data_IF_833643123196
#
_entry.id   IF_833643123196
#
_cell.length_a   1.000
_cell.length_b   1.000
_cell.length_c   1.000
_cell.angle_alpha   90.00
_cell.angle_beta   90.00
_cell.angle_gamma   90.00
#
_symmetry.space_group_name_H-M   'P 1'
#
loop_
_entity.id
_entity.type
_entity.pdbx_description
1 polymer ?
#
# COMPACT_ATOMS: atom_id res chain seq x y z
N UNK A 1 0.54 24.49 8.15
CA UNK A 1 1.27 23.36 8.46
C UNK A 1 0.34 22.15 7.82
N UNK A 2 0.52 21.54 6.36
CA UNK A 2 0.21 21.04 5.64
C UNK A 2 -0.28 19.37 6.41
N UNK A 3 -1.66 19.04 6.07
CA UNK A 3 -2.29 17.74 6.52
C UNK A 3 -2.21 16.74 5.21
N UNK A 4 -1.97 15.61 5.01
CA UNK A 4 -2.30 14.90 3.72
C UNK A 4 -1.16 13.97 3.69
N UNK A 5 -0.68 13.20 2.19
CA UNK A 5 -0.03 12.49 1.52
C UNK A 5 1.06 12.80 0.84
N UNK A 6 2.01 12.69 1.19
CA UNK A 6 3.06 12.42 0.09
C UNK A 6 3.72 11.43 -0.80
N UNK A 7 3.31 11.23 -2.20
CA UNK A 7 4.00 10.14 -2.83
C UNK A 7 5.66 10.03 -2.69
N UNK A 8 6.01 9.66 -1.89
CA UNK A 8 7.42 9.44 -2.57
C UNK A 8 8.54 8.47 -2.75
N UNK A 9 9.67 8.89 -3.61
CA UNK A 9 10.53 7.94 -4.06
C UNK A 9 11.39 7.45 -3.51
N UNK A 10 11.62 6.09 -2.23
CA UNK A 10 12.69 5.36 -2.02
C UNK A 10 13.72 5.23 -3.31
N UNK A 11 15.28 5.96 -2.71
CA UNK A 11 16.68 4.91 -3.51
C UNK A 11 16.59 3.89 -2.47
N UNK A 12 17.64 3.18 -3.85
CA UNK A 12 17.85 1.65 -2.98
C UNK A 12 19.17 2.10 -2.29
N UNK A 13 18.77 1.62 -0.88
CA UNK A 13 20.13 1.70 0.07
C UNK A 13 19.13 1.94 1.42
N UNK A 14 18.84 3.18 1.22
CA UNK A 14 18.11 3.25 2.58
C UNK A 14 16.71 2.17 3.16
N UNK A 15 16.43 2.70 4.64
CA UNK A 15 15.28 1.39 5.10
C UNK A 15 14.24 2.23 4.22
N UNK A 16 12.46 2.31 4.88
CA UNK A 16 11.31 3.22 5.12
C UNK A 16 11.39 3.97 6.03
N UNK A 17 12.08 3.59 7.19
CA UNK A 17 11.72 4.86 7.99
C UNK A 17 13.18 5.99 7.99
N UNK A 18 14.16 5.73 6.84
CA UNK A 18 14.89 6.73 6.56
C UNK A 18 14.35 7.91 6.20
N UNK A 19 13.24 7.72 5.16
CA UNK A 19 12.74 8.03 4.26
C UNK A 19 11.87 9.24 5.18
N UNK A 20 11.40 8.30 6.07
CA UNK A 20 9.77 9.24 6.77
C UNK A 20 11.01 10.35 7.84
N UNK A 21 12.28 9.98 8.47
CA UNK A 21 13.13 10.82 9.37
C UNK A 21 13.85 12.11 8.29
N UNK A 22 14.02 11.55 7.43
CA UNK A 22 14.04 12.57 6.55
C UNK A 22 13.34 13.29 6.26
N UNK A 23 11.72 13.14 5.43
CA UNK A 23 10.45 13.85 5.91
C UNK A 23 10.48 14.73 7.05
N UNK A 24 10.61 14.39 8.42
CA UNK A 24 10.77 14.62 9.20
C UNK A 24 11.53 16.46 9.61
N UNK A 25 12.42 15.56 9.41
CA UNK A 25 13.91 16.99 9.35
C UNK A 25 13.42 17.36 8.13
N UNK A 26 12.91 17.90 7.06
CA UNK A 26 13.04 18.58 6.25
C UNK A 26 11.42 19.36 6.96
N UNK A 27 10.40 18.60 7.09
CA UNK A 27 9.85 19.32 7.29
C UNK A 27 9.22 19.82 9.12
N UNK A 28 10.21 19.64 9.94
CA UNK A 28 9.99 19.73 11.07
C UNK A 28 8.70 19.59 11.82
N UNK A 29 8.27 18.40 11.55
CA UNK A 29 6.84 17.90 12.16
C UNK A 29 7.66 16.18 12.77
N UNK A 30 7.09 16.20 13.31
CA UNK A 30 7.70 14.80 14.34
C UNK A 30 6.18 13.97 13.49
N UNK A 31 5.03 14.17 12.94
CA UNK A 31 3.96 13.46 13.25
C UNK A 31 4.19 12.81 11.50
N UNK A 32 4.86 12.10 10.86
CA UNK A 32 5.03 11.50 9.83
C UNK A 32 5.55 9.91 10.00
N UNK A 33 4.62 9.17 9.23
CA UNK A 33 4.72 7.51 8.83
C UNK A 33 4.38 7.46 7.37
N UNK A 34 4.53 6.01 7.11
CA UNK A 34 4.65 5.19 5.62
C UNK A 34 3.29 4.19 6.05
N UNK A 35 2.61 4.27 4.32
CA UNK A 35 1.20 3.07 3.90
C UNK A 35 1.71 2.27 3.60
N UNK A 36 3.57 1.33 3.59
CA UNK A 36 3.78 0.56 2.92
C UNK A 36 5.19 0.11 2.72
N UNK A 37 5.44 -0.54 3.64
CA UNK A 37 7.12 -0.55 3.88
C UNK A 37 7.39 -1.31 2.17
N UNK A 38 9.34 -0.66 2.11
CA UNK A 38 9.71 -1.28 0.89
C UNK A 38 11.30 -1.88 1.49
N UNK A 39 11.68 -2.84 1.33
CA UNK A 39 12.92 -3.63 1.30
C UNK A 39 14.28 -2.67 1.27
N UNK A 40 15.13 -2.90 1.63
CA UNK A 40 16.36 -1.73 1.71
C UNK A 40 16.69 -1.82 0.50
N UNK A 41 16.91 -3.23 -0.11
CA UNK A 41 17.55 -2.90 -1.59
C UNK A 41 16.81 -2.63 -2.48
N UNK A 42 15.17 -2.92 -2.14
CA UNK A 42 14.59 -2.25 -3.21
C UNK A 42 14.23 -0.56 -3.63
N UNK A 43 13.65 -0.11 -4.48
CA UNK A 43 13.22 0.87 -4.72
C UNK A 43 12.03 1.45 -5.22
N UNK A 44 11.52 2.90 -5.25
CA UNK A 44 10.16 2.82 -5.93
C UNK A 44 9.49 4.04 -5.11
N UNK A 45 7.83 3.40 -5.47
CA UNK A 45 7.16 4.07 -4.42
C UNK A 45 7.19 4.30 -3.15
N UNK A 46 6.88 5.29 -2.09
CA UNK A 46 6.60 4.73 -0.44
C UNK A 46 5.66 6.24 -0.02
N UNK A 47 4.25 5.36 -0.01
CA UNK A 47 2.91 6.59 0.53
C UNK A 47 3.42 6.90 2.03
N UNK A 48 3.59 8.27 2.19
CA UNK A 48 4.05 8.77 3.49
C UNK A 48 2.81 9.55 3.84
N UNK A 49 2.63 9.50 5.12
CA UNK A 49 1.36 10.32 6.29
C UNK A 49 2.08 11.35 6.43
N UNK A 50 1.37 13.03 6.28
CA UNK A 50 2.30 14.10 6.30
C UNK A 50 0.94 14.50 7.85
N UNK A 51 0.96 14.47 9.58
CA UNK A 51 0.52 14.85 10.44
C UNK A 51 -1.17 14.21 9.96
N UNK A 52 -2.12 14.97 9.76
CA UNK A 52 -3.30 13.95 9.80
C UNK A 52 -3.26 13.10 9.16
N UNK A 53 -2.72 13.45 7.69
CA UNK A 53 -3.01 12.18 7.12
C UNK A 53 -2.16 10.69 7.09
N UNK A 54 -1.57 10.65 8.52
CA UNK A 54 -1.04 9.60 8.83
C UNK A 54 -2.00 8.58 9.37
N UNK A 55 -3.53 9.18 9.32
CA UNK A 55 -4.39 8.66 9.68
C UNK A 55 -5.10 7.88 8.66
N UNK A 56 -5.08 8.24 7.14
CA UNK A 56 -5.23 7.71 5.82
C UNK A 56 -3.86 6.39 5.40
N UNK A 57 -3.40 6.17 5.71
CA UNK A 57 -2.21 5.50 5.39
C UNK A 57 -2.99 3.83 5.39
N UNK A 58 -3.56 3.26 6.24
CA UNK A 58 -4.24 2.20 6.49
C UNK A 58 -5.03 1.98 4.98
N UNK A 59 -6.01 2.93 4.32
CA UNK A 59 -6.55 2.71 2.91
C UNK A 59 -5.11 2.48 1.82
N UNK A 60 -4.43 2.91 1.87
CA UNK A 60 -3.27 2.85 0.96
C UNK A 60 -2.60 1.38 1.34
N UNK A 61 -2.34 0.78 2.35
CA UNK A 61 -2.23 -0.12 2.71
C UNK A 61 -2.85 -1.61 2.18
N UNK A 62 -3.59 -1.46 1.38
CA UNK A 62 -5.19 -2.32 0.72
C UNK A 62 -5.13 -1.80 -0.27
N UNK A 63 -3.68 -1.09 -1.06
CA UNK A 63 -4.27 -0.78 -2.45
C UNK A 63 -3.75 -1.92 -2.79
N UNK A 64 -3.76 -2.24 -4.14
CA UNK A 64 -3.09 -3.37 -5.28
C UNK A 64 -1.21 -2.34 -5.06
N UNK A 65 -0.51 -3.37 -5.44
CA UNK A 65 0.71 -2.59 -5.65
C UNK A 65 1.31 -3.25 -7.21
N UNK A 66 2.25 -2.48 -7.86
CA UNK A 66 2.84 -3.07 -9.18
C UNK A 66 4.48 -2.82 -9.16
N UNK A 67 5.03 -4.12 -9.23
CA UNK A 67 6.59 -3.83 -9.02
C UNK A 67 6.71 -4.78 -10.46
N UNK A 68 8.28 -3.82 -10.71
CA UNK A 68 8.84 -4.36 -11.97
C UNK A 68 9.72 -5.32 -10.83
N UNK A 69 10.40 -6.84 -11.24
CA UNK A 69 11.83 -7.37 -10.21
C UNK A 69 12.31 -8.00 -11.40
N UNK A 70 13.82 -8.24 -10.93
CA UNK A 70 14.53 -9.30 -11.89
C UNK A 70 15.00 -10.37 -10.85
N UNK A 71 15.02 -11.47 -11.12
CA UNK A 71 15.62 -12.38 -10.21
C UNK A 71 16.51 -13.50 -11.35
N UNK A 72 17.20 -13.91 -10.47
CA UNK A 72 18.75 -14.77 -10.80
C UNK A 72 18.41 -16.33 -10.36
N UNK A 73 18.19 -17.00 -11.26
CA UNK A 73 17.37 -18.23 -11.14
C UNK A 73 19.09 -19.12 -11.23
N UNK A 74 18.53 -20.54 -10.30
CA UNK A 74 19.68 -21.23 -9.54
C UNK A 74 20.58 -20.66 -8.38
N UNK A 75 20.23 -19.47 -7.83
CA UNK A 75 20.62 -18.42 -6.35
C UNK A 75 19.48 -18.37 -5.31
N UNK A 76 19.91 -19.30 -4.12
CA UNK A 76 19.15 -18.90 -2.95
C UNK A 76 19.61 -18.14 -1.58
N UNK A 77 19.23 -17.74 -1.33
CA UNK A 77 20.30 -16.24 -0.37
C UNK A 77 18.96 -16.85 0.70
N UNK A 78 19.31 -16.19 2.28
CA UNK A 78 19.00 -16.59 3.64
C UNK A 78 18.04 -15.40 3.28
N UNK A 79 17.71 -14.13 2.80
CA UNK A 79 16.89 -13.68 2.63
C UNK A 79 16.32 -13.36 1.10
N UNK A 80 16.16 -14.45 0.68
CA UNK A 80 15.56 -14.23 -0.95
C UNK A 80 15.88 -12.85 -2.03
N UNK A 81 16.66 -12.05 -1.06
CA UNK A 81 17.32 -11.17 -2.19
C UNK A 81 18.70 -11.16 -2.60
N UNK A 82 19.26 -10.65 -2.92
CA UNK A 82 20.84 -10.33 -3.09
C UNK A 82 21.85 -9.84 -2.06
N UNK A 83 20.96 -9.20 -1.26
CA UNK A 83 21.71 -8.43 0.29
C UNK A 83 21.76 -10.02 1.33
N UNK A 84 21.28 -10.89 1.13
CA UNK A 84 21.20 -12.16 2.12
C UNK A 84 22.61 -12.88 1.79
N UNK A 85 23.34 -13.87 2.71
CA UNK A 85 24.25 -14.88 2.52
C UNK A 85 23.42 -16.22 1.40
N UNK A 86 24.39 -16.16 0.68
CA UNK A 86 24.65 -17.28 -0.57
C UNK A 86 24.57 -18.36 0.52
N UNK A 87 22.95 -19.27 0.55
CA UNK A 87 23.27 -20.66 0.82
C UNK A 87 23.51 -22.00 -0.14
N UNK A 88 23.02 -21.72 -1.69
CA UNK A 88 22.83 -22.53 -2.51
C UNK A 88 22.99 -21.66 -4.00
N UNK A 89 23.76 -22.48 -4.53
CA UNK A 89 24.02 -22.19 -5.76
C UNK A 89 24.30 -23.05 -6.96
N UNK A 90 23.42 -23.27 -7.86
CA UNK A 90 23.00 -24.84 -8.58
C UNK A 90 22.88 -23.97 -10.05
N UNK A 91 23.04 -25.23 -11.44
CA UNK A 91 22.96 -25.01 -12.60
C UNK A 91 21.36 -24.81 -12.69
N UNK A 92 20.89 -23.90 -13.79
CA UNK A 92 19.88 -24.23 -13.55
C UNK A 92 19.65 -23.99 -15.58
N UNK A 93 18.88 -25.62 -15.66
CA UNK A 93 19.05 -26.12 -17.36
C UNK A 93 17.73 -26.33 -17.79
N UNK A 94 17.13 -25.02 -17.76
CA UNK A 94 15.59 -25.16 -18.17
C UNK A 94 15.41 -24.03 -19.52
N UNK A 95 14.56 -24.14 -20.18
CA UNK A 95 14.24 -23.97 -21.38
C UNK A 95 13.45 -22.45 -21.17
N UNK A 96 13.54 -21.36 -22.36
CA UNK A 96 12.20 -20.42 -22.05
C UNK A 96 11.30 -20.59 -22.35
N UNK A 97 10.52 -21.56 -22.31
CA UNK A 97 9.24 -22.16 -22.58
C UNK A 97 9.21 -22.49 -21.01
N UNK A 98 9.99 -23.39 -20.18
CA UNK A 98 9.49 -23.86 -18.74
C UNK A 98 9.43 -22.34 -18.21
N UNK A 99 10.45 -21.88 -18.28
CA UNK A 99 10.79 -20.22 -17.51
C UNK A 99 9.22 -19.16 -17.40
N UNK A 100 8.73 -19.34 -18.88
CA UNK A 100 7.53 -18.44 -19.06
C UNK A 100 6.18 -19.58 -18.37
N UNK A 101 6.13 -20.55 -18.29
CA UNK A 101 4.87 -21.29 -17.99
C UNK A 101 4.77 -21.51 -16.22
N UNK A 102 6.00 -21.85 -15.47
CA UNK A 102 6.25 -21.71 -14.34
C UNK A 102 6.00 -20.12 -13.88
N UNK A 103 6.28 -19.02 -14.72
CA UNK A 103 6.41 -17.66 -14.01
C UNK A 103 4.37 -17.33 -14.15
N UNK A 104 3.73 -17.56 -15.37
CA UNK A 104 2.31 -17.73 -15.56
C UNK A 104 1.42 -18.33 -14.62
N UNK A 105 1.99 -19.54 -14.17
CA UNK A 105 1.44 -20.69 -13.60
C UNK A 105 0.51 -19.80 -11.99
N UNK A 106 1.88 -18.44 -11.42
CA UNK A 106 1.20 -18.01 -10.54
C UNK A 106 0.40 -16.98 -10.64
N UNK A 107 -0.26 -16.95 -11.82
CA UNK A 107 -1.44 -15.53 -12.21
C UNK A 107 -2.62 -16.39 -11.18
N UNK A 108 -3.41 -15.48 -10.61
CA UNK A 108 -4.60 -16.11 -9.51
C UNK A 108 -4.20 -16.04 -8.16
N UNK A 109 -4.43 -17.23 -7.55
CA UNK A 109 -4.65 -16.94 -6.03
C UNK A 109 -3.88 -17.83 -5.54
N UNK A 110 -2.88 -17.78 -4.43
CA UNK A 110 -2.18 -19.32 -3.99
C UNK A 110 -2.14 -18.55 -2.43
N UNK A 111 -1.68 -19.63 -1.44
CA UNK A 111 -1.34 -19.85 -0.31
C UNK A 111 0.15 -19.57 -0.59
N UNK A 112 1.24 -17.92 0.37
CA UNK A 112 1.95 -17.49 0.35
C UNK A 112 2.72 -17.57 1.53
N UNK A 113 3.93 -18.06 1.57
CA UNK A 113 4.89 -18.27 3.00
C UNK A 113 5.65 -17.06 3.21
N UNK A 114 5.21 -16.27 4.03
CA UNK A 114 6.32 -15.09 4.37
C UNK A 114 7.70 -15.00 4.42
N UNK A 115 8.34 -14.30 3.97
CA UNK A 115 10.12 -14.67 4.11
C UNK A 115 10.37 -14.45 5.93
N UNK A 116 11.19 -14.95 5.88
CA UNK A 116 11.94 -15.18 7.23
C UNK A 116 12.00 -13.29 7.80
N UNK A 117 12.95 -13.21 6.56
CA UNK A 117 13.20 -11.77 6.81
C UNK A 117 11.94 -10.80 6.22
N UNK A 118 11.07 -10.86 7.29
CA UNK A 118 10.00 -9.53 7.06
C UNK A 118 9.60 -9.15 8.53
N UNK A 119 8.88 -8.07 8.14
CA UNK A 119 8.41 -6.94 9.51
C UNK A 119 7.27 -7.48 9.92
N UNK A 120 7.12 -8.81 9.68
CA UNK A 120 5.68 -9.52 10.02
C UNK A 120 5.95 -9.95 11.79
N UNK A 121 5.10 -9.73 12.55
CA UNK A 121 5.67 -10.18 13.99
C UNK A 121 5.00 -11.56 14.42
N UNK A 122 5.96 -11.86 15.40
CA UNK A 122 5.41 -13.17 15.84
C UNK A 122 5.57 -12.83 17.80
N UNK A 123 4.34 -13.70 17.95
CA UNK A 123 4.72 -12.92 20.21
C UNK A 123 5.07 -11.51 20.07
N UNK A 124 4.72 -10.61 19.31
CA UNK A 124 5.08 -9.37 19.54
C UNK A 124 6.62 -9.08 18.93
N UNK A 125 7.47 -9.78 18.10
CA UNK A 125 8.58 -9.52 17.72
C UNK A 125 8.78 -9.63 16.64
N UNK A 126 9.20 -8.32 15.75
CA UNK A 126 9.49 -8.53 14.28
C UNK A 126 10.20 -9.65 13.37
N UNK A 127 9.90 -10.15 12.54
CA UNK A 127 10.67 -11.58 12.13
C UNK A 127 12.01 -11.47 11.67
N UNK A 128 12.13 -9.99 10.99
CA UNK A 128 13.49 -9.88 10.47
C UNK A 128 14.58 -10.38 11.72
N UNK A 129 13.74 -9.79 12.97
CA UNK A 129 14.76 -9.72 14.12
C UNK A 129 15.55 -10.91 15.16
N UNK A 130 14.48 -11.61 14.58
CA UNK A 130 14.25 -13.22 14.91
C UNK A 130 15.08 -13.95 14.31
N UNK A 131 15.20 -13.53 12.55
CA UNK A 131 16.16 -14.14 12.15
C UNK A 131 17.41 -14.07 12.29
N UNK A 132 17.82 -12.41 12.68
CA UNK A 132 19.36 -12.08 12.40
C UNK A 132 20.28 -12.36 14.50
N UNK A 133 18.73 -12.98 14.82
CA UNK A 133 19.27 -14.14 16.23
C UNK A 133 19.57 -15.42 16.09
N UNK A 134 19.67 -16.18 14.28
CA UNK A 134 19.33 -17.15 13.50
C UNK A 134 17.91 -17.60 14.16
N UNK A 135 17.22 -17.40 14.57
CA UNK A 135 15.65 -17.95 14.98
C UNK A 135 14.85 -17.77 13.92
N UNK A 136 14.93 -18.87 12.88
CA UNK A 136 14.21 -18.64 11.29
C UNK A 136 12.91 -19.34 11.82
N UNK A 137 11.36 -18.38 11.88
CA UNK A 137 10.41 -18.73 12.21
C UNK A 137 9.36 -18.87 10.76
N UNK A 138 8.95 -19.98 10.43
CA UNK A 138 7.91 -20.01 9.65
C UNK A 138 6.60 -19.70 9.82
N UNK A 139 6.06 -18.74 9.21
CA UNK A 139 4.31 -18.22 9.69
C UNK A 139 4.07 -19.00 8.70
N UNK A 140 2.26 -19.36 9.08
CA UNK A 140 1.10 -19.80 8.12
C UNK A 140 1.15 -19.10 7.05
N UNK A 141 0.72 -20.24 5.56
CA UNK A 141 0.76 -19.38 4.48
C UNK A 141 -0.04 -18.21 4.68
N UNK A 142 -0.37 -17.23 3.96
CA UNK A 142 -1.26 -16.28 3.35
C UNK A 142 -1.60 -16.49 2.02
N UNK A 143 -3.65 -16.34 1.96
CA UNK A 143 -3.64 -15.93 0.56
C UNK A 143 -3.62 -14.73 -0.04
N UNK A 144 -2.86 -14.74 -1.48
CA UNK A 144 -2.00 -13.84 -2.28
C UNK A 144 -2.87 -13.89 -3.55
N UNK A 145 -3.14 -12.63 -4.28
CA UNK A 145 -3.38 -12.37 -5.28
C UNK A 145 -2.39 -11.96 -6.19
N UNK A 146 -1.98 -12.27 -7.65
CA UNK A 146 -1.63 -12.03 -8.44
C UNK A 146 -2.27 -12.03 -9.80
N UNK A 147 -2.55 -10.74 -9.81
CA UNK A 147 -3.75 -10.36 -10.95
C UNK A 147 -3.16 -10.74 -12.55
N UNK A 148 -1.85 -10.04 -12.51
CA UNK A 148 -1.48 -10.31 -13.56
C UNK A 148 -0.04 -10.33 -13.47
N UNK A 149 0.71 -10.84 -14.49
CA UNK A 149 2.39 -10.97 -15.02
C UNK A 149 2.76 -10.15 -16.32
N UNK A 150 3.25 -9.43 -16.91
CA UNK A 150 3.56 -8.94 -18.02
C UNK A 150 4.85 -8.56 -18.04
N UNK A 151 5.42 -8.03 -19.32
CA UNK A 151 6.57 -8.05 -19.61
C UNK A 151 7.95 -8.74 -19.27
N UNK A 152 8.00 -10.14 -19.67
CA UNK A 152 8.70 -10.96 -19.06
C UNK A 152 9.92 -10.96 -20.44
N UNK A 153 10.91 -10.39 -20.03
CA UNK A 153 12.37 -10.80 -20.26
C UNK A 153 13.74 -11.80 -19.76
N UNK A 154 13.84 -12.72 -20.78
CA UNK A 154 14.58 -13.56 -19.86
C UNK A 154 16.15 -13.44 -20.56
N UNK A 155 17.27 -13.45 -20.06
CA UNK A 155 18.51 -13.33 -20.34
C UNK A 155 19.67 -13.95 -19.62
N UNK A 156 19.92 -15.05 -20.01
CA UNK A 156 20.66 -16.20 -19.56
C UNK A 156 19.73 -16.56 -18.38
N UNK A 157 20.76 -16.57 -17.25
CA UNK A 157 20.03 -16.73 -15.91
C UNK A 157 19.64 -16.15 -15.04
N UNK A 158 18.74 -14.84 -15.84
CA UNK A 158 18.22 -13.50 -15.22
C UNK A 158 16.70 -13.40 -16.22
N UNK A 159 15.53 -13.63 -14.97
CA UNK A 159 14.55 -13.05 -16.60
C UNK A 159 14.04 -11.76 -14.66
N UNK A 160 13.27 -10.85 -16.04
CA UNK A 160 13.01 -9.98 -15.34
C UNK A 160 11.61 -9.94 -15.63
N UNK A 161 10.07 -9.31 -14.97
CA UNK A 161 9.16 -8.88 -15.62
C UNK A 161 8.46 -8.24 -14.87
N UNK A 162 7.14 -7.90 -14.61
CA UNK A 162 6.19 -7.00 -14.27
C UNK A 162 4.78 -7.72 -13.11
N UNK A 163 4.60 -6.95 -12.22
CA UNK A 163 3.43 -7.74 -11.68
C UNK A 163 2.84 -6.90 -10.79
N UNK A 164 1.36 -6.90 -11.08
CA UNK A 164 0.16 -6.35 -9.93
C UNK A 164 -0.39 -7.93 -9.20
N UNK A 165 -0.06 -7.44 -8.02
CA UNK A 165 -0.26 -8.11 -6.41
C UNK A 165 -1.36 -7.43 -5.61
N UNK A 166 -1.97 -8.00 -4.71
CA UNK A 166 -2.72 -7.77 -3.63
C UNK A 166 -1.68 -7.40 -2.72
N UNK A 167 -2.42 -6.35 -1.56
CA UNK A 167 -1.75 -6.18 -0.22
C UNK A 167 -0.93 -7.27 0.42
N UNK A 168 -0.21 -7.30 0.85
CA UNK A 168 0.80 -8.30 1.59
C UNK A 168 1.60 -9.18 0.81
N UNK A 169 1.28 -9.25 -0.18
CA UNK A 169 1.94 -10.21 -1.27
C UNK A 169 3.96 -9.77 -0.58
N UNK A 170 4.72 -11.09 -1.10
CA UNK A 170 5.95 -10.91 -0.71
C UNK A 170 6.47 -11.19 -2.60
N UNK A 171 7.06 -9.96 -2.87
CA UNK A 171 7.84 -10.58 -4.14
C UNK A 171 9.20 -11.35 -4.13
N UNK A 172 9.50 -11.16 -3.45
CA UNK A 172 10.87 -12.31 -2.63
C UNK A 172 10.47 -13.93 -2.85
N UNK A 173 9.17 -14.05 -1.99
CA UNK A 173 8.55 -14.94 -1.84
C UNK A 173 8.21 -15.76 -3.55
N UNK A 174 6.99 -14.88 -4.04
CA UNK A 174 7.09 -15.27 -5.20
C UNK A 174 8.28 -15.98 -6.60
N UNK A 175 9.60 -14.70 -6.21
CA UNK A 175 10.62 -15.46 -7.11
C UNK A 175 11.26 -16.49 -6.55
N UNK A 176 11.03 -17.21 -5.50
CA UNK A 176 11.75 -18.23 -4.60
C UNK A 176 10.43 -19.25 -4.77
N UNK A 177 9.41 -19.31 -5.12
CA UNK A 177 8.42 -20.05 -5.62
C UNK A 177 8.33 -20.57 -7.02
N UNK A 178 8.58 -19.92 -7.66
CA UNK A 178 8.76 -19.46 -8.98
C UNK A 178 10.06 -20.57 -9.68
N UNK A 179 11.75 -20.57 -8.57
CA UNK A 179 12.28 -21.35 -8.43
C UNK A 179 12.15 -22.43 -8.37
N UNK A 180 11.56 -22.34 -7.17
CA UNK A 180 11.16 -24.13 -6.80
C UNK A 180 10.22 -24.67 -7.79
N UNK A 181 9.13 -23.87 -8.08
CA UNK A 181 8.67 -24.90 -9.49
C UNK A 181 9.51 -25.13 -10.81
N UNK A 182 10.89 -24.45 -11.22
CA UNK A 182 11.74 -24.63 -11.79
C UNK A 182 12.54 -25.66 -10.91
N UNK A 183 12.60 -26.39 -10.02
CA UNK A 183 13.92 -26.81 -9.31
C UNK A 183 14.62 -26.57 -9.20
N UNK A 184 15.33 -25.07 -9.44
CA UNK A 184 16.69 -24.79 -9.58
C UNK A 184 16.92 -23.65 -8.14
N UNK A 185 15.44 -23.13 -7.61
CA UNK A 185 15.67 -21.93 -6.91
C UNK A 185 15.59 -20.25 -7.68
N UNK A 186 15.21 -19.60 -7.17
CA UNK A 186 16.01 -17.69 -7.72
C UNK A 186 16.05 -16.88 -6.29
N UNK A 187 16.71 -15.61 -6.38
CA UNK A 187 16.80 -14.76 -5.55
C UNK A 187 16.43 -13.65 -6.32
N UNK A 188 15.59 -12.85 -5.61
CA UNK A 188 15.64 -11.28 -6.03
C UNK A 188 16.95 -10.55 -6.11
N UNK A 189 17.20 -10.29 -7.42
CA UNK A 189 18.55 -9.05 -7.87
C UNK A 189 18.11 -7.36 -7.92
N UNK A 190 17.03 -7.51 -7.67
CA UNK A 190 16.55 -5.97 -8.48
C UNK A 190 14.75 -5.79 -7.76
N UNK A 191 13.88 -4.76 -7.55
CA UNK A 191 13.09 -4.71 -7.16
C UNK A 191 12.54 -3.16 -7.02
N UNK A 192 12.28 -2.68 -7.86
CA UNK A 192 11.45 -1.76 -8.15
C UNK A 192 9.81 -1.15 -8.03
N UNK A 193 9.04 -0.77 -6.83
CA UNK A 193 7.67 -0.59 -6.69
C UNK A 193 6.91 0.32 -7.41
N UNK A 194 6.78 0.11 -8.51
CA UNK A 194 6.28 1.19 -9.90
C UNK A 194 4.94 1.73 -9.18
N UNK A 195 4.26 1.32 -8.70
CA UNK A 195 3.00 2.06 -8.33
C UNK A 195 2.22 1.15 -6.77
N UNK A 196 1.42 2.23 -6.24
CA UNK A 196 0.44 1.61 -5.25
C UNK A 196 -0.92 2.56 -5.54
N UNK A 197 -1.39 1.81 -5.44
CA UNK A 197 -3.17 2.18 -6.70
C UNK A 197 -2.83 2.92 -7.34
N UNK A 198 -2.94 4.18 -7.07
CA UNK A 198 -3.24 5.07 -8.10
C UNK A 198 -1.90 5.58 -8.47
N UNK A 199 -0.74 5.77 -7.50
CA UNK A 199 -0.29 6.76 -7.22
C UNK A 199 1.10 5.77 -7.91
N UNK A 200 1.36 6.08 -8.77
CA UNK A 200 3.29 6.35 -10.12
C UNK A 200 4.26 6.45 -9.42
N UNK A 201 5.40 6.10 -10.14
CA UNK A 201 6.78 6.31 -9.92
C UNK A 201 7.03 7.56 -10.67
N UNK A 202 6.42 8.16 -11.78
CA UNK A 202 6.55 9.46 -11.92
C UNK A 202 6.32 10.57 -11.42
N UNK A 203 4.57 10.31 -10.45
CA UNK A 203 4.82 11.05 -9.31
C UNK A 203 5.28 11.05 -8.35
N UNK A 204 6.27 9.93 -8.03
CA UNK A 204 7.06 10.23 -6.85
C UNK A 204 8.54 11.51 -6.52
N UNK A 205 8.30 12.07 -5.40
CA UNK A 205 9.27 12.81 -5.05
C UNK A 205 10.31 12.23 -4.63
N UNK A 206 11.56 12.44 -4.90
CA UNK A 206 13.01 11.76 -4.00
C UNK A 206 13.64 13.23 -3.03
N UNK A 207 12.67 12.35 -1.51
CA UNK A 207 12.68 13.22 -0.57
C UNK A 207 14.10 13.75 0.35
N UNK A 208 15.40 12.85 -0.02
CA UNK A 208 16.59 13.07 -0.05
C UNK A 208 16.96 14.21 -0.92
N UNK A 209 16.86 14.37 -2.42
CA UNK A 209 17.33 15.38 -2.99
C UNK A 209 16.39 16.78 -2.90
N UNK A 210 15.05 16.49 -2.87
CA UNK A 210 13.95 17.86 -2.43
C UNK A 210 14.51 18.55 -1.55
N UNK A 211 13.76 20.32 -1.79
CA UNK A 211 14.19 21.30 -1.19
C UNK A 211 13.10 20.79 0.36
N UNK A 212 13.02 21.42 1.26
CA UNK A 212 11.72 21.37 2.16
C UNK A 212 10.54 21.96 1.82
N UNK A 213 10.72 23.33 0.83
CA UNK A 213 9.34 23.85 0.22
C UNK A 213 9.09 23.04 -0.85
N UNK A 214 9.83 22.40 -1.48
CA UNK A 214 9.46 21.49 -2.47
C UNK A 214 8.56 20.74 -1.95
N UNK A 215 8.73 19.62 -0.97
CA UNK A 215 8.37 18.43 0.05
C UNK A 215 7.01 19.56 0.36
N UNK A 216 6.70 19.74 1.00
CA UNK A 216 5.98 20.76 1.38
C UNK A 216 5.22 21.01 0.28
N UNK A 217 5.30 21.69 -0.96
CA UNK A 217 4.54 21.79 -2.17
C UNK A 217 3.81 20.21 -2.79
N UNK A 218 4.60 19.17 -2.61
CA UNK A 218 3.98 17.73 -3.20
C UNK A 218 2.98 17.02 -2.12
N UNK A 219 3.13 17.75 -0.87
CA UNK A 219 1.93 17.35 0.16
C UNK A 219 0.61 17.33 -0.25
N UNK A 220 -0.03 15.88 -1.16
CA UNK A 220 -1.71 16.18 -1.53
C UNK A 220 -2.58 16.57 -0.28
N UNK A 221 -3.11 17.09 -0.39
CA UNK A 221 -3.89 17.81 0.79
C UNK A 221 -5.32 16.83 1.21
N UNK A 222 -5.66 16.52 2.66
CA UNK A 222 -6.75 15.82 3.08
C UNK A 222 -7.79 15.73 1.86
N UNK A 223 -8.42 16.80 1.39
CA UNK A 223 -9.31 16.99 0.42
C UNK A 223 -9.45 16.07 -0.81
N UNK A 224 -8.36 15.35 -1.47
CA UNK A 224 -7.25 15.11 -2.29
C UNK A 224 -7.20 13.83 -2.22
N UNK A 225 -7.04 13.44 -0.66
CA UNK A 225 -6.95 11.81 -0.81
C UNK A 225 -8.05 11.22 -1.06
N UNK A 226 -7.73 9.89 -1.30
CA UNK A 226 -8.81 8.62 -1.42
C UNK A 226 -9.55 9.15 -2.44
N UNK A 227 -9.14 9.99 -3.76
CA UNK A 227 -10.49 9.58 -4.52
C UNK A 227 -11.07 8.77 -5.21
N UNK A 228 -10.90 7.63 -4.93
CA UNK A 228 -11.52 6.14 -5.26
C UNK A 228 -12.66 6.28 -4.42
N UNK A 229 -12.23 6.87 -3.33
CA UNK A 229 -13.70 6.38 -2.36
C UNK A 229 -15.20 7.50 -2.63
N UNK A 230 -15.83 6.96 -2.41
CA UNK A 230 -17.71 7.96 -2.45
C UNK A 230 -17.56 9.39 -2.14
N UNK A 231 -18.09 9.98 -2.50
CA UNK A 231 -17.72 11.66 -1.83
C UNK A 231 -19.49 11.78 -1.25
N UNK A 232 -19.81 12.45 -0.62
CA UNK A 232 -21.06 12.92 0.44
C UNK A 232 -20.57 14.31 0.79
N UNK A 233 -21.64 15.44 1.00
CA UNK A 233 -21.16 16.80 1.31
C UNK A 233 -22.87 16.72 2.11
N UNK A 234 -22.28 17.71 3.35
CA UNK A 234 -23.79 17.66 3.83
C UNK A 234 -23.42 19.60 3.86
N UNK A 235 -24.54 19.61 4.42
CA UNK A 235 -25.53 21.44 4.61
C UNK A 235 -24.23 21.93 6.41
N UNK A 236 -23.70 22.88 5.62
CA UNK A 236 -22.99 24.07 6.61
C UNK A 236 -23.08 23.80 7.80
N UNK A 237 -24.36 23.65 8.31
CA UNK A 237 -24.76 23.85 10.07
C UNK A 237 -24.21 22.81 10.64
N UNK A 238 -24.13 21.61 9.53
CA UNK A 238 -23.98 20.09 10.30
C UNK A 238 -22.38 19.76 10.72
N UNK A 239 -21.21 21.01 9.86
CA UNK A 239 -20.16 20.66 9.79
C UNK A 239 -19.42 20.44 11.62
N UNK A 240 -19.39 21.64 12.26
CA UNK A 240 -19.18 21.33 13.57
C UNK A 240 -19.89 19.97 14.54
N UNK A 241 -21.41 19.93 14.08
CA UNK A 241 -21.72 18.85 14.95
C UNK A 241 -21.02 17.54 14.16
N UNK A 242 -20.59 17.28 13.47
CA UNK A 242 -19.14 15.74 12.71
C UNK A 242 -18.14 15.82 13.16
N UNK A 243 -18.00 17.25 13.50
CA UNK A 243 -16.24 17.43 13.92
C UNK A 243 -16.22 16.84 14.90
N UNK A 244 -17.39 17.25 15.85
CA UNK A 244 -18.00 16.55 17.33
C UNK A 244 -18.43 15.02 17.68
N UNK A 245 -18.43 14.47 16.47
CA UNK A 245 -18.77 12.96 16.44
C UNK A 245 -20.21 12.82 16.25
N UNK A 246 -21.22 13.45 16.09
CA UNK A 246 -22.35 13.17 15.69
C UNK A 246 -22.19 12.29 14.27
N UNK A 247 -23.63 12.03 14.46
CA UNK A 247 -23.44 10.54 13.54
C UNK A 247 -24.03 11.07 12.32
N UNK A 248 -24.05 10.88 10.84
CA UNK A 248 -24.70 11.43 9.98
C UNK A 248 -25.92 10.90 9.57
N UNK A 249 -26.97 11.79 9.32
CA UNK A 249 -28.30 11.37 9.42
C UNK A 249 -29.03 11.96 8.13
N UNK A 250 -30.27 11.25 7.34
CA UNK A 250 -30.39 11.96 6.16
C UNK A 250 -30.19 13.44 5.88
N UNK A 251 -30.85 14.32 6.68
CA UNK A 251 -31.84 15.57 6.63
C UNK A 251 -30.21 16.68 6.37
N UNK A 252 -29.11 15.61 7.41
CA UNK A 252 -27.99 16.13 7.35
C UNK A 252 -27.15 16.66 6.01
N UNK A 253 -27.32 15.90 4.77
CA UNK A 253 -27.19 15.19 3.34
C UNK A 253 -27.70 16.66 2.74
N UNK A 254 -26.84 17.26 1.46
CA UNK A 254 -26.69 17.84 0.67
C UNK A 254 -26.90 17.28 -0.86
N UNK A 255 -25.55 16.53 -0.69
CA UNK A 255 -25.06 15.73 -1.85
C UNK A 255 -24.78 14.29 -1.70
N UNK A 256 -24.57 13.25 -2.60
CA UNK A 256 -23.85 12.47 -3.01
C UNK A 256 -23.60 11.38 -3.91
N UNK A 257 -22.31 11.01 -3.75
CA UNK A 257 -22.38 9.82 -5.13
C UNK A 257 -22.60 8.74 -4.60
N UNK A 258 -23.45 7.87 -5.92
CA UNK A 258 -23.51 6.37 -5.64
C UNK A 258 -22.97 5.53 -4.82
N UNK A 259 -23.00 4.59 -4.07
CA UNK A 259 -22.23 4.15 -3.01
C UNK A 259 -23.17 2.89 -2.32
N UNK A 260 -22.86 1.49 -2.20
CA UNK A 260 -23.17 0.08 -1.33
C UNK A 260 -23.09 0.66 0.23
N UNK A 261 -23.82 -0.13 0.71
CA UNK A 261 -23.96 -0.44 2.26
C UNK A 261 -22.48 -1.18 2.39
N UNK A 262 -21.84 -0.85 3.87
CA UNK A 262 -20.33 -0.77 4.10
C UNK A 262 -19.41 -0.28 3.43
N UNK A 263 -19.52 0.17 2.46
CA UNK A 263 -18.50 1.18 1.87
C UNK A 263 -18.17 2.31 2.32
N UNK A 264 -17.06 2.83 2.42
CA UNK A 264 -16.18 3.72 3.34
C UNK A 264 -16.30 5.16 2.42
N UNK A 265 -17.35 5.90 2.71
CA UNK A 265 -17.41 7.41 2.18
C UNK A 265 -16.54 8.79 2.55
N UNK A 266 -16.25 9.42 1.76
CA UNK A 266 -15.72 11.04 2.10
C UNK A 266 -16.74 12.04 2.54
N UNK A 267 -16.92 12.20 4.14
CA UNK A 267 -17.61 13.31 4.37
C UNK A 267 -16.81 14.73 4.41
N UNK A 268 -17.46 15.74 3.43
CA UNK A 268 -17.34 17.11 2.95
C UNK A 268 -18.55 18.06 3.65
N UNK A 269 -18.08 19.41 4.06
CA UNK A 269 -18.69 19.98 3.94
C UNK A 269 -18.64 20.97 2.87
N UNK A 270 -19.64 22.34 2.51
CA UNK A 270 -19.96 22.97 1.38
C UNK A 270 -18.83 24.19 1.22
N UNK A 271 -17.79 24.02 2.07
CA UNK A 271 -16.11 24.56 1.52
C UNK A 271 -15.52 23.86 0.95
N UNK A 272 -15.71 22.72 0.86
CA UNK A 272 -14.83 21.40 0.24
C UNK A 272 -13.80 20.90 1.51
N UNK A 273 -14.05 21.12 2.54
CA UNK A 273 -13.40 20.18 3.78
C UNK A 273 -13.66 19.18 4.02
N UNK A 274 -12.86 18.04 4.07
CA UNK A 274 -12.68 16.70 4.96
C UNK A 274 -13.14 17.12 5.92
N UNK A 275 -14.52 16.79 6.82
CA UNK A 275 -14.49 16.37 7.71
C UNK A 275 -14.09 14.85 8.52
N UNK A 276 -14.91 13.98 7.36
CA UNK A 276 -14.48 12.67 8.31
C UNK A 276 -14.42 11.81 7.20
N UNK A 277 -14.26 9.94 7.92
CA UNK A 277 -14.56 9.19 6.90
C UNK A 277 -15.55 8.56 7.68
N UNK A 278 -16.57 7.93 6.68
CA UNK A 278 -17.72 6.88 7.34
C UNK A 278 -18.41 6.16 6.83
N UNK A 279 -18.90 4.77 7.61
CA UNK A 279 -19.75 3.58 6.99
C UNK A 279 -20.86 4.46 6.11
N UNK A 280 -21.24 3.67 5.07
CA UNK A 280 -22.33 3.45 4.94
C UNK A 280 -23.36 2.64 5.74
N UNK A 281 -24.44 2.69 5.91
CA UNK A 281 -25.42 1.65 6.76
C UNK A 281 -26.26 1.55 5.42
N UNK A 282 -26.35 2.01 4.50
CA UNK A 282 -27.83 1.91 3.41
C UNK A 282 -27.11 1.90 2.38
N UNK A 283 -27.55 1.33 1.29
CA UNK A 283 -27.25 1.69 -0.46
C UNK A 283 -28.00 3.03 -0.77
N UNK A 284 -27.02 4.29 -1.27
CA UNK A 284 -27.38 5.31 -1.55
C UNK A 284 -28.85 5.31 -2.49
N UNK A 285 -28.80 4.88 -3.18
CA UNK A 285 -30.24 4.43 -4.36
C UNK A 285 -31.36 4.55 -2.87
N UNK A 286 -31.53 3.70 -1.52
CA UNK A 286 -32.26 3.87 -1.03
C UNK A 286 -32.17 5.27 0.06
N UNK A 287 -32.00 6.27 0.07
CA UNK A 287 -31.51 7.18 0.62
C UNK A 287 -33.09 8.31 -0.21
N UNK A 288 -32.70 7.81 -1.51
CA UNK A 288 -34.10 8.73 -2.31
C UNK A 288 -35.57 8.19 -1.56
N UNK A 289 -36.07 7.06 -1.13
CA UNK A 289 -36.91 6.10 -0.58
C UNK A 289 -37.23 7.38 0.74
N UNK A 290 -36.17 7.06 1.62
CA UNK A 290 -36.17 7.99 3.21
C UNK A 290 -37.01 9.07 3.14
N UNK A 291 -36.14 9.42 1.81
CA UNK A 291 -36.60 11.11 2.23
C UNK A 291 -38.13 11.31 1.49
N UNK A 292 -38.62 10.59 0.43
CA UNK A 292 -39.57 10.38 0.28
C UNK A 292 -40.78 10.10 1.46
N UNK A 293 -40.40 9.19 2.23
CA UNK A 293 -41.38 8.69 3.74
C UNK A 293 -41.15 9.83 4.30
N UNK A 294 -40.17 10.86 4.70
CA UNK A 294 -39.77 11.60 5.47
C UNK A 294 -39.48 11.29 7.04
N UNK A 295 -38.33 10.22 6.41
CA UNK A 295 -38.12 9.23 7.61
C UNK A 295 -36.22 9.72 7.75
N UNK A 296 -35.50 10.21 8.81
CA UNK A 296 -34.59 10.58 9.17
C UNK A 296 -33.67 9.95 9.83
N UNK A 297 -33.64 9.11 9.23
CA UNK A 297 -32.00 7.75 9.74
C UNK A 297 -30.90 7.80 9.61
N UNK A 298 -30.34 7.57 10.52
CA UNK A 298 -28.68 7.44 10.59
C UNK A 298 -28.29 6.82 8.94
N UNK A 299 -27.87 7.32 8.19
CA UNK A 299 -27.32 6.93 6.74
C UNK A 299 -25.86 6.14 7.21
N UNK A 300 -24.97 7.30 7.85
CA UNK A 300 -23.39 6.73 8.03
C UNK A 300 -22.91 6.77 9.38
N UNK A 301 -22.59 6.49 9.52
CA UNK A 301 -21.62 5.83 10.38
C UNK A 301 -19.87 6.40 10.46
N UNK A 302 -19.70 7.20 11.77
CA UNK A 302 -18.33 7.64 11.88
C UNK A 302 -17.45 6.92 11.97
N UNK A 303 -16.24 6.89 10.91
CA UNK A 303 -15.22 6.06 11.33
C UNK A 303 -13.72 6.80 11.80
N UNK A 304 -13.73 7.77 11.16
CA UNK A 304 -12.94 8.97 11.50
C UNK A 304 -13.15 10.36 11.13
N UNK A 305 -13.04 11.10 12.50
CA UNK A 305 -12.91 12.48 12.54
C UNK A 305 -11.48 13.38 12.01
N UNK A 306 -11.93 14.29 11.22
CA UNK A 306 -10.40 15.09 11.03
C UNK A 306 -10.76 16.20 11.53
N UNK A 307 -10.37 16.34 12.74
CA UNK A 307 -10.68 18.19 13.85
C UNK A 307 -9.09 18.53 13.28
N UNK A 308 -9.04 19.72 12.47
CA UNK A 308 -7.65 20.43 12.12
C UNK A 308 -7.39 21.37 13.25
N UNK A 309 -8.66 21.89 13.51
CA UNK A 309 -8.10 22.99 14.81
C UNK A 309 -7.09 22.18 15.76
#
# INVERSE_FOLDING_TARGET
MKHGVLVAYKPKGPTSHDVVDEVRKKLKTRKVGHGGTLDPFACGVLILGVNQGTRLLEFYKNLNKVYWVKMRLGLITETFDITGEVVEERECNVTEEEIKEAIFSFVGEYDQVPPAYSAKKYRGERLYKLAREGKIIRLPPRRVKIFRIWDVVIDGKTVSFRVEVSPGTYVRSLCMDIGYKLGCGATVVELVRESVGPHTLEESLNVFEASPEEIENRVIPMERCLEWLPRVVIFQDFSERILNGSQVFLEMLKEWDEFRKEDTVRVFDEEGNLLALAEAERNASFLRTLKRQGRNERVLKLKKVFNTR
#
